data_IF_162250183694
#
_entry.id   IF_162250183694
#
_cell.length_a   1.000
_cell.length_b   1.000
_cell.length_c   1.000
_cell.angle_alpha   90.00
_cell.angle_beta   90.00
_cell.angle_gamma   90.00
#
_symmetry.space_group_name_H-M   'P 1'
#
loop_
_entity.id
_entity.type
_entity.pdbx_description
1 polymer ?
#
# COMPACT_ATOMS: atom_id res chain seq x y z
N UNK A 1 -14.92 19.89 -10.51
CA UNK A 1 -13.67 20.50 -10.97
C UNK A 1 -14.80 22.16 -10.97
N UNK A 2 -16.03 21.97 -11.90
CA UNK A 2 -16.70 23.07 -12.43
C UNK A 2 -17.55 23.69 -11.09
N UNK A 3 -17.83 23.13 -10.39
CA UNK A 3 -18.24 23.65 -9.06
C UNK A 3 -17.18 24.59 -7.79
N UNK A 4 -15.85 23.97 -7.89
CA UNK A 4 -14.66 24.80 -7.40
C UNK A 4 -14.22 26.10 -8.36
N UNK A 5 -14.08 25.54 -9.18
CA UNK A 5 -13.69 26.50 -10.33
C UNK A 5 -14.62 27.88 -10.29
N UNK A 6 -15.97 27.37 -10.49
CA UNK A 6 -17.01 28.65 -10.40
C UNK A 6 -17.16 29.19 -9.07
N UNK A 7 -17.14 28.63 -7.60
CA UNK A 7 -17.17 29.38 -6.92
C UNK A 7 -15.90 30.10 -5.90
N UNK A 8 -14.60 29.69 -6.66
CA UNK A 8 -13.43 30.47 -6.38
C UNK A 8 -12.90 31.48 -7.15
N UNK A 9 -13.07 31.33 -8.67
CA UNK A 9 -12.45 32.10 -9.40
C UNK A 9 -11.19 31.87 -10.14
N UNK A 10 -11.13 30.82 -9.96
CA UNK A 10 -9.52 30.26 -10.10
C UNK A 10 -9.49 28.95 -10.72
N UNK A 11 -8.44 28.48 -11.57
CA UNK A 11 -8.01 27.22 -12.56
C UNK A 11 -8.07 25.71 -11.01
N UNK A 12 -8.89 24.66 -11.44
CA UNK A 12 -8.88 23.70 -10.16
C UNK A 12 -8.75 22.39 -10.96
N UNK A 13 -7.46 21.41 -10.05
CA UNK A 13 -6.97 20.40 -10.46
C UNK A 13 -7.23 19.58 -9.55
N UNK A 14 -7.36 18.25 -9.84
CA UNK A 14 -7.77 16.56 -8.92
C UNK A 14 -7.14 15.72 -9.74
N UNK A 15 -6.44 14.96 -9.05
CA UNK A 15 -6.34 13.86 -9.22
C UNK A 15 -6.21 12.99 -8.10
N UNK A 16 -5.63 11.36 -8.18
CA UNK A 16 -6.00 10.24 -7.18
C UNK A 16 -4.97 10.88 -6.06
N UNK A 17 -5.01 10.44 -4.98
CA UNK A 17 -4.01 10.74 -3.51
C UNK A 17 -2.72 10.42 -3.78
N UNK A 18 -2.40 9.34 -4.38
CA UNK A 18 -1.64 8.37 -4.36
C UNK A 18 -0.83 8.96 -5.74
N UNK A 19 -1.65 9.33 -6.77
CA UNK A 19 -0.88 10.38 -8.04
C UNK A 19 -0.09 11.49 -7.31
N UNK A 20 -0.88 12.28 -6.86
CA UNK A 20 -0.45 13.41 -6.52
C UNK A 20 0.50 13.25 -5.58
N UNK A 21 0.53 12.55 -4.48
CA UNK A 21 2.01 12.13 -3.68
C UNK A 21 3.17 11.60 -5.07
N UNK A 22 3.18 11.11 -5.96
CA UNK A 22 3.82 10.46 -6.31
C UNK A 22 4.41 11.86 -7.63
N UNK A 23 3.68 12.66 -7.70
CA UNK A 23 4.08 13.98 -8.57
C UNK A 23 4.77 14.92 -7.33
N UNK A 24 4.69 14.69 -5.88
CA UNK A 24 5.33 15.18 -4.69
C UNK A 24 7.19 14.56 -4.83
N UNK A 25 6.54 13.51 -4.90
CA UNK A 25 7.87 12.76 -4.62
C UNK A 25 8.73 13.18 -6.01
N UNK A 26 8.20 12.75 -7.03
CA UNK A 26 8.78 13.42 -8.04
C UNK A 26 9.66 14.75 -7.98
N UNK A 27 9.09 15.50 -7.88
CA UNK A 27 9.13 17.02 -8.03
C UNK A 27 10.37 17.43 -6.78
N UNK A 28 9.99 17.38 -5.28
CA UNK A 28 10.89 17.80 -4.43
C UNK A 28 11.28 16.72 -3.14
N UNK A 29 10.62 15.27 -3.65
CA UNK A 29 11.48 14.31 -3.22
C UNK A 29 12.19 13.28 -3.17
N UNK A 30 12.02 11.85 -3.25
CA UNK A 30 13.20 11.11 -3.16
C UNK A 30 13.00 10.80 -4.45
N UNK A 31 11.88 11.34 -5.70
CA UNK A 31 12.23 11.05 -7.18
C UNK A 31 13.13 11.98 -7.25
N UNK A 32 13.58 13.04 -7.14
CA UNK A 32 14.75 13.59 -7.60
C UNK A 32 14.08 14.38 -9.57
N UNK A 33 13.37 14.91 -9.90
CA UNK A 33 12.75 14.96 -10.66
C UNK A 33 13.24 14.41 -11.76
N UNK A 34 13.40 12.62 -11.55
CA UNK A 34 13.03 11.81 -13.00
C UNK A 34 12.09 11.58 -13.52
N UNK A 35 12.41 11.81 -14.95
CA UNK A 35 11.37 10.80 -15.66
C UNK A 35 10.43 9.77 -15.76
N UNK A 36 10.95 9.36 -15.09
CA UNK A 36 10.58 7.74 -14.70
C UNK A 36 10.91 7.48 -13.28
N UNK A 37 9.49 7.43 -12.25
CA UNK A 37 9.77 7.51 -11.05
C UNK A 37 8.02 6.39 -11.00
N UNK A 38 8.49 5.29 -9.99
CA UNK A 38 7.31 4.54 -9.64
C UNK A 38 7.21 4.77 -7.70
N UNK A 39 6.17 5.30 -7.28
CA UNK A 39 5.84 5.55 -6.17
C UNK A 39 4.80 4.97 -5.59
N UNK A 40 4.92 4.24 -4.20
CA UNK A 40 4.43 3.58 -3.73
C UNK A 40 3.98 4.00 -2.14
N UNK A 41 2.90 3.66 -1.55
CA UNK A 41 2.41 3.97 -0.46
C UNK A 41 1.88 2.88 0.21
N UNK A 42 2.34 2.64 1.16
CA UNK A 42 2.17 2.30 2.38
C UNK A 42 1.22 2.64 3.77
N UNK A 43 0.02 1.81 3.91
CA UNK A 43 -0.43 2.63 5.43
C UNK A 43 -1.74 1.59 5.34
N UNK A 44 -3.06 2.18 5.42
CA UNK A 44 -4.23 1.50 5.57
C UNK A 44 -4.42 0.52 4.98
N UNK A 45 -3.89 1.02 3.07
CA UNK A 45 -4.28 -0.02 2.14
C UNK A 45 -2.63 0.58 1.69
N UNK A 46 -2.76 -0.14 0.34
CA UNK A 46 -1.40 0.03 -0.85
C UNK A 46 -1.84 0.94 -1.84
N UNK A 47 -1.24 1.79 -2.51
CA UNK A 47 -1.61 3.13 -3.30
C UNK A 47 -0.53 3.21 -4.29
N UNK A 48 -0.24 3.31 -4.95
CA UNK A 48 0.77 3.66 -6.09
C UNK A 48 0.45 4.93 -7.03
N UNK A 49 1.70 5.11 -8.02
CA UNK A 49 2.11 6.44 -8.96
C UNK A 49 2.24 6.04 -9.91
N UNK A 50 2.36 5.97 -11.23
CA UNK A 50 3.74 6.09 -11.94
C UNK A 50 3.77 7.15 -13.23
N UNK A 51 5.24 7.28 -12.84
CA UNK A 51 5.76 8.23 -13.93
C UNK A 51 6.37 7.66 -14.98
N UNK A 52 6.27 7.86 -16.02
CA UNK A 52 7.11 7.85 -17.28
C UNK A 52 7.21 8.31 -18.29
N UNK A 53 8.58 8.34 -18.79
CA UNK A 53 9.10 9.59 -20.01
C UNK A 53 8.69 10.99 -19.18
N UNK A 54 8.41 11.36 -17.85
CA UNK A 54 8.01 12.47 -17.59
C UNK A 54 6.30 12.57 -17.28
N UNK A 55 5.83 12.01 -17.67
CA UNK A 55 4.12 12.05 -17.84
C UNK A 55 3.77 11.38 -16.45
N UNK A 56 3.03 11.48 -16.23
CA UNK A 56 2.02 10.37 -14.89
C UNK A 56 0.78 9.83 -15.73
N UNK A 57 1.08 8.26 -15.75
CA UNK A 57 0.10 6.99 -16.33
C UNK A 57 -1.00 7.31 -15.40
N UNK A 58 -2.22 7.51 -16.20
CA UNK A 58 -3.10 7.34 -15.60
C UNK A 58 -4.49 6.56 -15.55
N UNK A 59 -3.70 5.67 -17.09
CA UNK A 59 -4.50 5.05 -18.11
C UNK A 59 -5.55 5.22 -18.61
N UNK A 60 -6.14 4.20 -18.80
CA UNK A 60 -7.59 4.63 -19.95
C UNK A 60 -8.92 4.97 -18.79
N UNK A 61 -8.60 4.43 -17.65
CA UNK A 61 -9.86 4.98 -16.54
C UNK A 61 -9.58 5.46 -15.30
N UNK A 62 -8.46 6.15 -15.53
CA UNK A 62 -8.13 6.47 -14.49
C UNK A 62 -7.30 5.65 -13.57
N UNK A 63 -6.50 4.42 -13.26
CA UNK A 63 -6.62 3.24 -12.54
C UNK A 63 -4.69 2.46 -13.01
N UNK A 64 -3.82 3.45 -13.47
CA UNK A 64 -2.82 3.07 -14.37
C UNK A 64 -1.83 2.96 -13.48
N UNK A 65 -2.11 3.55 -11.82
CA UNK A 65 -1.24 3.17 -10.88
C UNK A 65 -1.64 1.94 -9.75
N UNK A 66 -2.91 1.74 -9.98
CA UNK A 66 -3.46 0.71 -8.87
C UNK A 66 -2.47 -0.37 -8.45
N UNK A 67 -1.16 -0.18 -7.93
CA UNK A 67 -0.17 -1.20 -7.43
C UNK A 67 -0.76 -2.18 -6.69
N UNK A 68 -1.42 -1.92 -5.69
CA UNK A 68 -1.50 -2.66 -4.27
C UNK A 68 -2.86 -3.50 -4.77
N UNK A 69 -3.26 -3.63 -6.05
CA UNK A 69 -4.42 -4.96 -6.81
C UNK A 69 -3.81 -5.31 -7.60
N UNK A 70 -2.67 -5.24 -7.77
CA UNK A 70 -1.61 -6.75 -8.67
C UNK A 70 -1.83 -7.68 -7.64
N UNK A 71 -1.56 -9.05 -8.49
CA UNK A 71 -1.84 -9.99 -7.73
C UNK A 71 -0.97 -10.81 -7.60
N UNK A 72 -0.27 -11.06 -6.16
CA UNK A 72 1.38 -11.64 -6.26
C UNK A 72 0.91 -12.98 -5.39
N UNK A 73 -0.15 -13.33 -4.65
CA UNK A 73 -0.21 -14.40 -4.01
C UNK A 73 -0.82 -15.49 -4.94
N UNK A 74 -0.80 -16.65 -5.29
CA UNK A 74 -1.81 -17.91 -6.31
C UNK A 74 -2.14 -18.97 -5.46
N UNK A 75 -1.39 -19.02 -4.07
CA UNK A 75 -1.90 -20.52 -3.11
C UNK A 75 -2.75 -20.23 -2.23
N UNK A 76 -2.23 -19.33 -1.76
CA UNK A 76 -3.30 -19.34 -0.29
C UNK A 76 -3.71 -17.85 -0.16
N UNK A 77 -4.62 -17.10 -1.53
CA UNK A 77 -4.85 -15.80 -1.79
C UNK A 77 -5.58 -15.25 -0.60
N UNK A 78 -5.49 -14.00 0.06
CA UNK A 78 -6.80 -13.40 1.25
C UNK A 78 -7.90 -12.51 -0.26
N UNK A 79 -9.15 -12.17 0.20
CA UNK A 79 -9.82 -11.67 -0.36
C UNK A 79 -9.31 -10.12 -0.15
N UNK A 80 -9.66 -9.52 -1.27
CA UNK A 80 -9.43 -8.26 -1.39
C UNK A 80 -10.41 -7.42 -1.66
N UNK A 81 -10.83 -6.01 -1.10
CA UNK A 81 -12.15 -5.82 -0.86
C UNK A 81 -12.38 -5.09 -2.48
N UNK A 82 -11.30 -4.73 -3.45
CA UNK A 82 -11.88 -4.68 -4.93
C UNK A 82 -12.80 -5.97 -5.53
N UNK A 83 -12.77 -7.13 -4.96
CA UNK A 83 -13.51 -8.36 -5.59
C UNK A 83 -12.33 -9.24 -5.96
N UNK A 84 -11.46 -9.10 -5.82
CA UNK A 84 -9.95 -10.12 -6.25
C UNK A 84 -9.74 -11.17 -5.05
N UNK A 85 -9.03 -12.09 -5.46
CA UNK A 85 -8.04 -12.45 -4.20
C UNK A 85 -6.57 -12.18 -4.50
N UNK A 86 -5.06 -11.93 -3.36
CA UNK A 86 -4.06 -12.31 -3.90
C UNK A 86 -3.43 -10.83 -4.10
N UNK A 87 -4.31 -9.84 -4.50
CA UNK A 87 -3.57 -8.51 -4.51
C UNK A 87 -2.49 -8.27 -3.58
N UNK A 88 -1.61 -7.00 -3.49
CA UNK A 88 -0.13 -7.06 -3.15
C UNK A 88 -0.46 -6.27 -1.63
N UNK A 89 -2.00 -5.57 -2.03
CA UNK A 89 -2.46 -4.81 -0.52
C UNK A 89 -3.01 -5.55 0.87
N UNK A 90 -3.71 -7.27 0.29
CA UNK A 90 -3.82 -8.49 0.87
C UNK A 90 -2.63 -9.05 1.99
N UNK A 91 -1.62 -8.39 1.70
CA UNK A 91 -0.25 -9.02 2.15
C UNK A 91 0.65 -8.19 2.54
N UNK A 92 0.81 -6.36 2.18
CA UNK A 92 1.87 -5.34 2.33
C UNK A 92 0.57 -4.14 2.79
N UNK A 93 -0.37 -4.48 3.29
CA UNK A 93 -0.91 -3.15 3.51
C UNK A 93 -0.54 -3.33 5.49
N UNK A 94 -1.10 -2.23 6.26
CA UNK A 94 -1.38 -2.68 7.64
C UNK A 94 -1.84 -3.99 8.10
N UNK A 95 -3.05 -3.97 7.48
CA UNK A 95 -3.99 -5.13 7.93
C UNK A 95 -3.19 -6.25 6.83
N UNK A 96 -2.48 -6.40 5.56
CA UNK A 96 -2.08 -7.29 5.30
C UNK A 96 -0.77 -7.97 5.75
N UNK A 97 0.13 -7.48 6.71
CA UNK A 97 1.30 -7.43 7.35
C UNK A 97 0.56 -8.91 8.46
N UNK A 98 -0.73 -8.09 9.46
CA UNK A 98 -1.21 -8.69 10.04
C UNK A 98 -1.79 -10.01 9.78
N UNK A 99 -2.56 -10.42 8.71
CA UNK A 99 -2.93 -11.32 7.68
C UNK A 99 -1.81 -12.22 7.70
N UNK A 100 -0.77 -11.93 7.48
CA UNK A 100 0.35 -13.13 7.48
C UNK A 100 1.26 -13.04 8.42
N UNK A 101 1.27 -12.48 9.34
CA UNK A 101 1.82 -12.69 10.79
C UNK A 101 0.74 -13.72 11.38
N UNK A 102 -0.68 -13.77 11.39
CA UNK A 102 -1.33 -14.51 11.62
C UNK A 102 -1.60 -16.08 11.14
N UNK A 103 -1.33 -16.03 9.90
CA UNK A 103 -0.81 -17.23 8.93
C UNK A 103 0.51 -18.13 9.18
N UNK A 104 1.40 -17.22 9.49
CA UNK A 104 2.61 -17.91 9.56
C UNK A 104 2.52 -18.22 11.57
N UNK A 105 2.05 -17.51 11.97
CA UNK A 105 2.05 -18.23 13.29
C UNK A 105 1.22 -19.15 13.94
N UNK A 106 0.13 -19.58 12.91
CA UNK A 106 -0.33 -20.98 12.98
C UNK A 106 0.64 -22.41 12.60
N UNK A 107 1.78 -21.67 11.34
CA UNK A 107 2.80 -22.77 11.19
C UNK A 107 4.10 -22.80 11.35
N UNK A 108 4.10 -21.97 12.56
CA UNK A 108 5.71 -21.22 12.99
C UNK A 108 5.58 -22.82 15.11
N UNK A 109 6.67 -23.41 14.77
CA UNK A 109 6.67 -24.18 15.48
C UNK A 109 7.31 -23.89 16.71
N UNK A 110 8.17 -22.34 16.74
CA UNK A 110 9.25 -21.98 17.59
C UNK A 110 8.36 -21.46 19.05
N UNK A 111 9.01 -20.51 19.55
CA UNK A 111 8.33 -19.46 20.65
C UNK A 111 8.51 -18.39 20.12
N UNK A 112 8.04 -17.15 20.14
CA UNK A 112 8.31 -16.39 19.47
C UNK A 112 7.40 -14.91 20.35
N UNK A 113 7.41 -14.08 20.37
CA UNK A 113 6.51 -12.91 21.67
C UNK A 113 5.24 -12.53 20.57
N UNK A 114 5.54 -12.82 19.28
CA UNK A 114 4.34 -12.29 18.40
C UNK A 114 3.92 -13.16 17.85
N UNK A 115 3.90 -14.20 17.86
CA UNK A 115 3.03 -15.83 18.22
C UNK A 115 2.24 -15.84 19.37
N UNK A 116 3.03 -15.73 20.39
CA UNK A 116 2.25 -15.53 21.59
C UNK A 116 1.18 -14.63 21.83
N UNK A 117 1.24 -13.43 21.69
CA UNK A 117 0.11 -12.50 21.54
C UNK A 117 -1.06 -12.49 20.54
N UNK A 118 -0.48 -13.38 19.04
CA UNK A 118 -1.54 -14.18 18.16
C UNK A 118 -2.40 -14.90 19.01
N UNK A 119 -2.25 -15.69 19.61
CA UNK A 119 -2.29 -17.42 19.87
C UNK A 119 -3.11 -16.79 21.40
N UNK A 120 -3.03 -15.31 22.17
CA UNK A 120 -3.72 -15.73 23.14
C UNK A 120 -4.84 -14.22 22.03
N UNK A 121 -4.94 -13.99 20.99
CA UNK A 121 -6.11 -13.07 20.96
C UNK A 121 -5.66 -11.72 20.94
N UNK A 122 -4.91 -11.38 21.52
CA UNK A 122 -4.67 -9.90 21.22
C UNK A 122 -4.70 -9.09 20.01
N UNK A 123 -4.66 -7.85 19.93
CA UNK A 123 -5.02 -6.75 19.05
C UNK A 123 -3.50 -6.65 18.54
N UNK A 124 -3.14 -7.68 17.19
CA UNK A 124 -1.29 -7.01 17.07
C UNK A 124 -2.19 -6.09 15.78
N UNK A 125 -1.00 -5.15 15.61
CA UNK A 125 -0.27 -3.90 14.64
C UNK A 125 1.07 -4.27 13.57
N UNK A 126 0.54 -4.00 12.30
CA UNK A 126 1.98 -3.97 11.93
C UNK A 126 3.02 -3.28 12.19
N UNK A 127 3.03 -2.35 13.40
CA UNK A 127 4.08 -1.61 14.14
C UNK A 127 4.48 -2.97 15.16
N UNK A 128 3.49 -3.39 15.78
CA UNK A 128 4.48 -4.72 16.55
C UNK A 128 5.19 -5.55 15.76
N UNK A 129 5.04 -6.22 14.87
CA UNK A 129 5.20 -7.02 14.14
C UNK A 129 6.60 -6.55 13.78
N UNK A 130 6.75 -5.12 13.03
CA UNK A 130 8.22 -4.68 12.65
C UNK A 130 8.99 -4.33 13.93
N UNK A 131 8.43 -3.80 15.45
CA UNK A 131 9.29 -3.77 16.28
C UNK A 131 9.80 -4.94 16.94
N UNK A 132 8.81 -5.95 17.29
CA UNK A 132 9.36 -7.63 17.53
C UNK A 132 10.45 -8.05 16.79
N UNK A 133 10.36 -7.47 15.36
CA UNK A 133 10.99 -8.36 14.32
C UNK A 133 12.61 -7.50 14.52
N UNK A 134 12.64 -6.14 15.11
CA UNK A 134 13.75 -5.49 15.23
C UNK A 134 14.44 -5.93 16.61
N UNK A 135 13.62 -6.67 17.45
CA UNK A 135 14.02 -6.86 18.92
C UNK A 135 14.44 -7.97 18.50
N UNK A 136 14.55 -9.52 17.58
CA UNK A 136 15.35 -10.32 17.23
C UNK A 136 14.57 -11.31 17.39
N UNK A 137 12.74 -11.06 17.27
CA UNK A 137 12.11 -12.09 17.38
C UNK A 137 11.60 -12.60 16.31
N UNK A 138 11.99 -14.43 16.73
CA UNK A 138 12.26 -14.78 15.28
C UNK A 138 11.10 -15.78 14.79
#
# INVERSE_FOLDING_TARGET
KDQFEAALGLPFFIDNDANVAALGEQWVGAGNNNPNVVFMTLGTGVGGGVIAAGNLIRGVKGAGGELGHITVDFDEPFACTCGKKGCLETVASATGIVNLSRRYADQYAGDAKLKQMIDDGQDVTAKDVFDLAKEGDD
#
